data_IF_320839604493
#
_entry.id   IF_320839604493
#
_cell.length_a   1.000
_cell.length_b   1.000
_cell.length_c   1.000
_cell.angle_alpha   90.00
_cell.angle_beta   90.00
_cell.angle_gamma   90.00
#
_symmetry.space_group_name_H-M   'P 1'
#
loop_
_entity.id
_entity.type
_entity.pdbx_description
1 polymer ?
#
# COMPACT_ATOMS: atom_id res chain seq x y z
N UNK A 1 -21.89 -4.34 14.47
CA UNK A 1 -20.88 -4.36 15.00
C UNK A 1 -19.79 -3.40 14.78
N UNK A 2 -19.08 -2.63 15.80
CA UNK A 2 -18.16 -1.35 15.27
C UNK A 2 -16.67 -2.29 16.08
N UNK A 3 -15.68 -1.78 14.61
CA UNK A 3 -14.03 -1.94 15.35
C UNK A 3 -13.01 -0.82 15.08
N UNK A 4 -12.90 -0.78 16.42
CA UNK A 4 -11.91 -0.23 16.34
C UNK A 4 -10.40 -0.51 16.31
N UNK A 5 -9.46 0.43 15.36
CA UNK A 5 -8.06 0.33 15.15
C UNK A 5 -7.15 1.09 15.63
N UNK A 6 -6.48 0.65 16.19
CA UNK A 6 -4.94 2.05 16.37
C UNK A 6 -4.09 1.93 15.77
N UNK A 7 -3.58 2.88 15.40
CA UNK A 7 -2.55 2.91 14.32
C UNK A 7 -1.03 2.75 15.52
N UNK A 8 -0.23 1.69 14.88
CA UNK A 8 1.11 0.98 15.61
C UNK A 8 2.22 2.18 14.90
N UNK A 9 1.52 3.05 14.28
CA UNK A 9 2.85 4.09 13.89
C UNK A 9 2.71 4.98 12.70
N UNK A 10 2.95 5.34 12.20
CA UNK A 10 3.38 6.02 10.59
C UNK A 10 4.01 5.52 9.55
N UNK A 11 3.78 5.83 8.42
CA UNK A 11 4.90 6.29 7.30
C UNK A 11 5.34 7.25 6.98
N UNK A 12 6.37 7.60 6.62
CA UNK A 12 6.90 8.54 6.06
C UNK A 12 7.65 8.52 4.79
N UNK A 13 7.11 9.01 3.69
CA UNK A 13 7.73 8.89 3.08
C UNK A 13 7.44 10.23 1.59
N UNK A 14 7.90 10.06 0.54
CA UNK A 14 7.79 11.85 -0.36
C UNK A 14 6.66 12.38 -0.92
N UNK A 15 6.01 11.58 -0.70
CA UNK A 15 4.61 11.67 -2.07
C UNK A 15 3.57 12.27 -0.52
N UNK A 16 3.60 13.91 -0.26
CA UNK A 16 2.52 14.82 -0.10
C UNK A 16 1.51 15.07 -0.97
N UNK A 17 1.09 14.44 -2.09
CA UNK A 17 0.32 14.52 -2.97
C UNK A 17 -0.21 13.66 -3.86
N UNK A 18 -1.73 13.14 -3.38
CA UNK A 18 -2.04 12.12 -4.05
C UNK A 18 -1.94 11.90 -5.60
N UNK A 19 -1.98 13.05 -6.24
CA UNK A 19 -1.87 13.42 -7.79
C UNK A 19 0.05 12.41 -8.59
N UNK A 20 0.41 13.18 -7.43
CA UNK A 20 2.07 12.53 -7.62
C UNK A 20 2.30 10.91 -7.06
N UNK A 21 1.42 10.24 -6.85
CA UNK A 21 1.48 9.06 -6.48
C UNK A 21 2.12 7.78 -7.35
N UNK A 22 3.09 7.15 -7.43
CA UNK A 22 2.96 5.76 -8.20
C UNK A 22 1.75 5.29 -7.68
N UNK A 23 0.66 3.86 -9.15
CA UNK A 23 -0.13 3.13 -8.54
C UNK A 23 0.45 2.15 -8.24
N UNK A 24 1.58 1.73 -8.56
CA UNK A 24 1.79 0.35 -7.93
C UNK A 24 3.33 0.57 -7.48
N UNK A 25 4.01 -0.43 -6.08
CA UNK A 25 4.95 -0.03 -6.27
C UNK A 25 6.59 -0.36 -6.97
N UNK A 26 6.20 -1.26 -8.34
CA UNK A 26 7.07 -1.47 -8.88
C UNK A 26 7.73 -0.16 -10.04
N UNK A 27 6.80 0.75 -9.67
CA UNK A 27 6.58 1.71 -10.80
C UNK A 27 7.82 2.52 -10.39
N UNK A 28 8.46 2.55 -8.89
CA UNK A 28 9.23 3.51 -8.70
C UNK A 28 10.36 2.65 -7.50
N UNK A 29 10.37 1.51 -7.42
CA UNK A 29 11.09 0.62 -6.91
C UNK A 29 12.32 1.01 -6.01
N UNK A 30 12.80 1.63 -6.46
CA UNK A 30 14.07 2.47 -5.58
C UNK A 30 13.55 3.60 -4.40
N UNK A 31 12.32 4.08 -4.79
CA UNK A 31 11.87 4.68 -3.98
C UNK A 31 11.48 4.58 -2.37
N UNK A 32 12.40 5.50 -1.50
CA UNK A 32 12.56 4.89 -0.08
C UNK A 32 11.60 5.45 0.91
N UNK A 33 11.64 5.13 1.74
CA UNK A 33 10.24 5.51 2.56
C UNK A 33 10.60 4.27 3.89
N UNK A 34 10.32 4.91 4.84
CA UNK A 34 10.40 4.63 6.77
C UNK A 34 8.66 4.30 7.31
N UNK A 35 8.63 2.97 7.84
CA UNK A 35 7.88 2.77 9.10
C UNK A 35 8.43 3.20 10.19
N UNK A 36 7.77 4.56 10.81
CA UNK A 36 7.88 4.87 12.45
C UNK A 36 7.12 4.17 13.54
N UNK A 37 7.11 3.24 14.05
CA UNK A 37 6.60 2.89 15.10
C UNK A 37 6.67 3.86 16.25
N UNK A 38 5.44 3.72 17.07
CA UNK A 38 5.80 3.65 18.72
C UNK A 38 6.33 3.17 18.97
N UNK A 39 7.45 3.77 20.27
CA UNK A 39 8.27 3.00 21.32
C UNK A 39 8.08 1.22 21.35
N UNK A 40 7.04 1.92 22.24
CA UNK A 40 6.15 0.72 22.91
C UNK A 40 6.19 -0.62 21.33
N UNK A 41 5.92 -0.58 20.36
CA UNK A 41 5.87 -1.78 19.67
C UNK A 41 7.56 -2.02 19.05
N UNK A 42 8.21 -1.35 19.40
CA UNK A 42 9.72 -1.46 18.76
C UNK A 42 10.20 -3.07 18.77
N UNK A 43 9.85 -4.26 20.19
CA UNK A 43 10.00 -5.20 19.73
C UNK A 43 9.08 -6.09 19.43
N UNK A 44 8.23 -5.91 18.90
CA UNK A 44 7.86 -6.21 17.85
C UNK A 44 8.30 -6.78 16.30
N UNK A 45 9.68 -5.89 16.15
CA UNK A 45 10.33 -5.77 15.25
C UNK A 45 11.35 -7.02 15.00
N UNK A 46 11.54 -7.08 16.38
CA UNK A 46 12.89 -8.29 16.27
C UNK A 46 12.53 -9.66 15.27
N UNK A 47 13.37 -9.86 14.54
CA UNK A 47 13.45 -10.97 13.48
C UNK A 47 13.22 -10.10 11.92
N UNK A 48 12.62 -9.01 12.12
CA UNK A 48 12.02 -9.06 10.73
C UNK A 48 13.01 -8.28 9.77
N UNK A 49 14.13 -7.94 10.14
CA UNK A 49 15.26 -7.63 9.32
C UNK A 49 15.97 -8.95 8.37
N UNK A 50 15.89 -10.54 8.70
CA UNK A 50 15.74 -11.57 7.99
C UNK A 50 15.08 -11.91 6.64
N UNK A 51 13.68 -10.92 6.80
CA UNK A 51 12.98 -10.98 5.95
C UNK A 51 13.33 -9.75 4.66
N UNK A 52 13.32 -10.39 2.85
CA UNK A 52 13.49 -9.03 2.09
C UNK A 52 12.45 -8.21 1.95
N UNK A 53 11.29 -8.73 2.20
CA UNK A 53 9.85 -8.04 1.36
C UNK A 53 9.06 -8.58 3.02
N UNK A 54 8.10 -7.13 3.18
CA UNK A 54 7.45 -7.31 4.56
C UNK A 54 5.56 -6.75 3.59
N UNK A 55 4.78 -7.12 4.34
CA UNK A 55 3.09 -6.27 3.61
C UNK A 55 3.44 -5.81 4.94
N UNK A 56 2.81 -4.05 4.25
CA UNK A 56 2.12 -3.00 4.99
C UNK A 56 1.25 -2.84 4.86
N UNK A 57 0.05 -2.82 6.11
CA UNK A 57 -1.41 -2.50 6.20
C UNK A 57 -1.46 -1.01 6.46
N UNK A 58 -2.00 -0.05 6.14
CA UNK A 58 -2.27 1.27 6.47
C UNK A 58 -3.51 2.39 6.25
N UNK A 59 -4.55 2.88 6.61
CA UNK A 59 -4.76 3.69 6.16
C UNK A 59 -4.58 4.67 5.62
N UNK A 60 -5.55 4.43 4.44
CA UNK A 60 -6.06 5.65 3.25
C UNK A 60 -6.69 7.44 3.97
N UNK A 61 -6.00 7.99 4.33
CA UNK A 61 -6.04 8.74 5.27
C UNK A 61 -6.79 10.15 4.60
N UNK A 62 -6.50 10.20 3.76
CA UNK A 62 -6.85 11.60 2.84
C UNK A 62 -8.20 11.54 1.65
N UNK A 63 -8.62 10.11 1.67
CA UNK A 63 -9.49 9.85 1.15
C UNK A 63 -11.26 9.78 1.86
N UNK A 64 -11.93 10.82 1.69
CA UNK A 64 -13.24 10.67 2.15
C UNK A 64 -14.12 9.57 1.29
N UNK A 65 -15.28 9.33 1.55
CA UNK A 65 -16.33 8.46 1.32
C UNK A 65 -16.30 7.50 0.65
N UNK A 66 -17.05 6.52 -0.13
CA UNK A 66 -16.35 5.78 -0.74
C UNK A 66 -17.76 5.55 -1.91
N UNK A 67 -17.17 4.26 -2.64
CA UNK A 67 -17.82 4.67 -3.98
C UNK A 67 -18.04 3.01 -4.38
N UNK A 68 -19.52 1.98 -4.74
CA UNK A 68 -18.95 1.15 -4.71
C UNK A 68 -18.90 0.51 -6.15
N UNK A 69 -18.66 1.58 -7.03
CA UNK A 69 -18.38 1.16 -8.18
C UNK A 69 -17.23 1.91 -8.39
N UNK A 70 -16.06 2.01 -9.38
CA UNK A 70 -15.41 3.22 -9.71
C UNK A 70 -14.67 2.60 -11.05
N UNK A 71 -14.42 3.41 -12.30
CA UNK A 71 -13.71 3.61 -13.16
C UNK A 71 -12.12 3.47 -12.73
N UNK A 72 -11.68 2.26 -12.82
CA UNK A 72 -9.41 2.16 -12.16
C UNK A 72 -8.89 2.66 -13.58
N UNK A 73 -7.54 3.38 -12.95
CA UNK A 73 -6.80 4.08 -14.01
C UNK A 73 -6.80 2.82 -15.15
N UNK A 74 -6.10 2.23 -15.11
CA UNK A 74 -5.92 0.96 -16.09
C UNK A 74 -7.09 0.48 -17.15
N UNK A 75 -8.50 1.18 -16.98
CA UNK A 75 -9.56 0.94 -17.76
C UNK A 75 -10.44 2.22 -17.66
N UNK A 76 -11.80 1.97 -18.80
CA UNK A 76 -12.82 2.78 -19.21
C UNK A 76 -13.62 2.81 -18.78
N UNK A 77 -13.88 1.18 -18.10
CA UNK A 77 -14.79 0.72 -17.70
C UNK A 77 -15.04 0.80 -16.85
N UNK A 78 -16.43 0.54 -15.98
CA UNK A 78 -16.38 1.06 -14.38
C UNK A 78 -16.35 -0.63 -13.83
N UNK A 79 -16.13 -1.00 -12.58
CA UNK A 79 -15.87 -2.06 -11.76
C UNK A 79 -15.71 -1.70 -10.46
N UNK A 80 -16.79 -2.66 -9.98
CA UNK A 80 -16.74 -3.59 -8.43
C UNK A 80 -15.45 -3.24 -7.71
N UNK A 81 -15.96 -2.15 -6.49
CA UNK A 81 -14.85 -1.39 -5.93
C UNK A 81 -13.46 -2.86 -5.38
N UNK A 82 -14.48 -4.22 -5.09
CA UNK A 82 -13.58 -4.79 -4.53
C UNK A 82 -13.02 -5.98 -5.50
N UNK A 83 -13.27 -5.50 -6.92
CA UNK A 83 -12.46 -5.87 -7.80
C UNK A 83 -11.44 -4.96 -8.54
N UNK A 84 -10.78 -4.14 -7.74
CA UNK A 84 -9.88 -2.95 -7.67
C UNK A 84 -9.53 -2.66 -6.45
N UNK A 85 -7.93 -2.10 -6.63
CA UNK A 85 -7.36 -2.28 -5.44
C UNK A 85 -7.62 -0.26 -5.13
N UNK A 86 -8.64 0.52 -5.98
CA UNK A 86 -9.06 2.01 -5.42
C UNK A 86 -8.78 2.26 -4.21
N UNK A 87 -8.31 3.48 -3.60
CA UNK A 87 -8.79 4.08 -2.63
C UNK A 87 -10.22 4.18 -2.21
N UNK A 88 -11.23 4.42 -2.94
CA UNK A 88 -12.93 4.22 -2.50
C UNK A 88 -13.22 3.75 -1.84
N UNK A 89 -12.79 2.85 -1.15
CA UNK A 89 -13.01 1.80 0.11
C UNK A 89 -13.86 2.01 1.00
N UNK A 90 -14.73 1.00 1.22
CA UNK A 90 -15.59 1.22 2.57
C UNK A 90 -14.63 1.47 3.74
N UNK A 91 -13.60 0.78 4.28
CA UNK A 91 -12.96 0.36 5.39
C UNK A 91 -11.55 1.27 5.06
N UNK A 92 -11.41 2.34 3.45
CA UNK A 92 -10.10 2.44 3.51
C UNK A 92 -8.46 1.51 4.20
N UNK A 93 -8.84 1.00 3.77
CA UNK A 93 -7.40 -0.06 4.63
C UNK A 93 -6.37 0.05 2.71
N UNK A 94 -5.19 0.55 2.78
CA UNK A 94 -3.80 0.20 2.08
C UNK A 94 -3.49 -1.10 2.57
N UNK A 95 -2.85 -1.68 1.40
CA UNK A 95 -1.70 -2.75 1.51
C UNK A 95 -0.52 -2.95 0.65
N UNK A 96 0.75 -2.96 0.40
CA UNK A 96 1.84 -3.02 0.02
C UNK A 96 2.81 -3.83 0.41
N UNK A 97 3.22 -4.52 -0.38
CA UNK A 97 4.63 -4.89 -0.85
C UNK A 97 5.41 -4.31 -0.64
N UNK A 98 6.54 -4.38 0.29
CA UNK A 98 7.39 -3.62 0.27
C UNK A 98 9.12 -4.21 0.31
N UNK A 99 10.42 -3.62 -0.09
CA UNK A 99 11.69 -4.41 0.04
C UNK A 99 12.06 -3.56 1.54
N UNK A 100 12.32 -4.63 2.52
CA UNK A 100 13.32 -4.12 3.35
C UNK A 100 14.77 -3.76 3.32
N UNK A 101 14.99 -2.45 3.30
CA UNK A 101 16.71 -2.11 4.01
C UNK A 101 17.23 -2.44 5.15
N UNK A 102 16.77 -2.45 6.17
CA UNK A 102 17.30 -2.28 7.56
C UNK A 102 16.37 -1.96 8.83
N UNK A 103 16.40 -2.96 9.75
CA UNK A 103 15.44 -2.08 11.09
C UNK A 103 16.31 -1.87 11.70
N UNK A 104 16.16 -0.29 12.65
CA UNK A 104 16.76 0.52 13.18
C UNK A 104 15.99 0.78 14.35
N UNK A 105 16.03 0.58 15.87
CA UNK A 105 15.08 0.76 16.82
C UNK A 105 13.54 0.60 16.36
N UNK A 106 12.88 1.39 16.36
CA UNK A 106 11.49 1.41 16.22
C UNK A 106 10.99 1.81 15.19
N UNK A 107 12.21 1.82 13.77
CA UNK A 107 12.55 2.09 12.46
C UNK A 107 12.55 0.99 11.36
N UNK A 108 11.77 0.71 10.30
CA UNK A 108 11.45 0.14 9.06
C UNK A 108 11.98 0.75 8.44
N UNK A 109 13.26 0.89 7.38
CA UNK A 109 13.34 0.94 6.06
C UNK A 109 13.18 0.53 5.05
N UNK A 110 12.68 1.01 4.29
CA UNK A 110 12.02 0.22 2.90
C UNK A 110 12.14 0.90 1.72
N UNK A 111 11.94 -0.24 0.51
CA UNK A 111 12.00 0.47 -0.56
C UNK A 111 10.19 0.04 -1.29
N UNK A 112 9.82 0.98 -2.41
CA UNK A 112 9.03 0.60 -3.59
C UNK A 112 7.82 0.94 -2.86
N UNK A 113 8.59 2.29 -2.44
CA UNK A 113 6.70 3.21 -2.07
C UNK A 113 5.89 3.90 -3.00
N UNK A 114 4.49 3.55 -2.63
CA UNK A 114 3.50 3.84 -2.72
C UNK A 114 2.21 4.23 -2.45
N UNK A 115 3.00 4.94 -0.86
CA UNK A 115 1.83 5.27 0.13
C UNK A 115 2.03 6.99 -0.17
N UNK A 116 0.76 7.76 0.77
CA UNK A 116 1.50 8.90 0.96
C UNK A 116 2.36 9.05 2.46
N UNK A 117 3.08 10.30 2.41
CA UNK A 117 3.68 10.52 4.01
C UNK A 117 2.46 10.82 4.78
N UNK A 118 2.63 10.54 6.33
CA UNK A 118 2.28 10.55 7.05
C UNK A 118 0.58 9.43 7.17
N UNK A 119 0.77 8.63 6.10
CA UNK A 119 0.08 7.84 6.49
C UNK A 119 -0.20 7.09 7.37
N UNK A 120 -1.51 6.61 8.44
CA UNK A 120 -1.26 5.99 9.64
C UNK A 120 -1.05 4.53 9.50
N UNK A 121 -0.25 3.22 9.96
CA UNK A 121 0.16 2.14 10.04
C UNK A 121 -0.20 1.37 11.03
N UNK A 122 -1.21 0.39 10.94
CA UNK A 122 -2.13 -0.22 11.32
C UNK A 122 -1.49 -1.71 11.20
N UNK A 123 -0.42 -2.12 10.82
CA UNK A 123 0.29 -3.37 10.52
C UNK A 123 1.22 -3.98 9.79
N UNK A 124 2.32 -4.87 10.45
CA UNK A 124 3.45 -5.07 9.48
C UNK A 124 2.85 -6.61 9.83
N UNK A 125 3.49 -7.14 8.60
CA UNK A 125 3.35 -9.06 8.34
C UNK A 125 4.27 -8.98 7.45
N UNK A 126 5.43 -10.27 7.81
CA UNK A 126 6.32 -10.83 6.63
C UNK A 126 5.83 -11.16 5.64
N UNK A 127 6.54 -11.06 4.12
CA UNK A 127 5.91 -11.75 3.23
C UNK A 127 6.75 -12.92 2.85
N UNK A 128 5.84 -14.10 3.29
CA UNK A 128 6.49 -15.41 3.01
C UNK A 128 6.06 -15.98 1.59
N UNK A 129 7.20 -16.28 0.97
CA UNK A 129 6.31 -16.79 -0.54
C UNK A 129 6.59 -17.90 -0.31
N UNK A 130 6.46 -19.15 0.12
CA UNK A 130 5.38 -20.25 0.61
C UNK A 130 3.99 -20.15 0.94
N UNK A 131 3.66 -18.97 1.63
CA UNK A 131 1.86 -18.52 1.83
C UNK A 131 1.67 -17.61 0.97
N UNK A 132 2.23 -16.57 0.59
CA UNK A 132 1.58 -15.73 -0.05
C UNK A 132 1.73 -15.84 -1.55
N UNK A 133 3.14 -16.56 -2.02
CA UNK A 133 2.97 -16.69 -3.61
C UNK A 133 1.90 -17.51 -4.35
N UNK A 134 0.75 -17.26 -5.08
CA UNK A 134 -0.33 -18.04 -5.92
C UNK A 134 0.40 -18.43 -7.37
N UNK A 135 0.31 -19.65 -7.82
CA UNK A 135 0.42 -20.34 -9.13
C UNK A 135 -0.70 -20.21 -9.28
N UNK A 136 -0.74 -20.28 -10.69
CA UNK A 136 -2.30 -20.20 -11.57
C UNK A 136 -3.29 -19.72 -11.50
N UNK A 137 -2.67 -18.53 -11.55
CA UNK A 137 -3.93 -17.26 -11.57
C UNK A 137 -4.31 -16.44 -12.33
N UNK A 138 -5.35 -16.38 -11.90
CA UNK A 138 -6.22 -15.37 -13.48
C UNK A 138 -6.37 -13.82 -12.31
N UNK A 139 -6.11 -12.84 -13.29
CA UNK A 139 -6.26 -11.52 -13.19
C UNK A 139 -7.67 -10.61 -13.62
N UNK A 140 -8.64 -11.42 -14.37
CA UNK A 140 -10.07 -11.37 -14.27
C UNK A 140 -9.81 -9.86 -15.27
N UNK A 141 -10.58 -8.61 -15.18
CA UNK A 141 -10.46 -7.27 -15.91
C UNK A 141 -9.10 -6.84 -16.54
N UNK A 142 -8.05 -7.40 -15.85
CA UNK A 142 -6.97 -6.69 -16.16
C UNK A 142 -5.83 -7.85 -17.47
N UNK A 143 -6.62 -8.86 -17.47
CA UNK A 143 -6.45 -9.70 -18.23
C UNK A 143 -5.85 -9.30 -20.20
N UNK A 144 -4.71 -9.40 -20.21
CA UNK A 144 -4.24 -8.74 -21.73
C UNK A 144 -3.95 -7.17 -21.44
N UNK A 145 -4.05 -6.48 -20.25
CA UNK A 145 -3.61 -5.12 -20.14
C UNK A 145 -2.44 -4.86 -19.58
N UNK A 146 -1.32 -4.41 -20.76
CA UNK A 146 -0.56 -3.87 -20.84
C UNK A 146 0.28 -2.62 -19.67
N UNK A 147 0.33 -2.76 -18.51
CA UNK A 147 0.85 -1.86 -17.54
C UNK A 147 2.18 -0.88 -18.20
N UNK A 148 1.65 0.18 -18.52
CA UNK A 148 3.42 1.29 -18.86
C UNK A 148 3.42 1.69 -18.00
N UNK A 149 5.05 2.25 -17.62
CA UNK A 149 4.90 3.12 -16.06
C UNK A 149 4.19 4.79 -16.49
N UNK A 150 4.91 5.31 -17.36
CA UNK A 150 4.02 6.33 -17.40
C UNK A 150 2.13 6.46 -17.47
N UNK A 151 1.69 4.97 -17.27
CA UNK A 151 0.46 5.52 -17.09
C UNK A 151 -0.31 4.66 -15.49
N UNK A 152 0.68 4.16 -14.43
CA UNK A 152 1.31 4.17 -12.95
C UNK A 152 1.01 5.19 -12.41
N UNK A 153 1.12 6.36 -12.70
CA UNK A 153 0.71 7.55 -12.05
C UNK A 153 -0.70 7.90 -11.36
N UNK A 154 -1.25 7.95 -10.25
CA UNK A 154 -2.37 8.15 -9.83
C UNK A 154 -2.80 9.93 -10.32
N UNK A 155 -3.98 9.97 -10.78
CA UNK A 155 -4.78 11.24 -11.10
C UNK A 155 -5.37 11.59 -10.23
N UNK A 156 -6.30 12.90 -10.27
CA UNK A 156 -7.36 13.42 -9.53
C UNK A 156 -8.31 12.81 -9.43
N UNK A 157 -8.54 11.59 -9.98
CA UNK A 157 -10.00 10.56 -10.35
C UNK A 157 -10.47 10.44 -8.42
N UNK A 158 -9.87 10.53 -7.83
CA UNK A 158 -9.81 10.42 -6.07
C UNK A 158 -10.16 10.77 -5.53
N UNK A 159 -9.61 12.65 -5.44
CA UNK A 159 -9.28 13.48 -4.88
C UNK A 159 -10.82 14.12 -4.63
N UNK A 160 -11.54 13.86 -3.64
CA UNK A 160 -12.41 14.29 -3.26
C UNK A 160 -12.91 13.81 -1.71
#
# INVERSE_FOLDING_TARGET
>A
MEITLSPIGRLETPFNDITDMPIQPSVLADTRGKAVLNEKFAPGLKDLDGFSHIILLFLLHKISGYQLEVVPFMDTLPHGIFATRSPKRPNRIGMSIVRVERVEGNIVHFKGVDMLNGSPLLDIKPYYSYFDQQTQVRNGWLEGKTLRPENLLSDKRFES
#
